data_IF_654481675837
#
_entry.id   IF_654481675837
#
_cell.length_a   1.000
_cell.length_b   1.000
_cell.length_c   1.000
_cell.angle_alpha   90.00
_cell.angle_beta   90.00
_cell.angle_gamma   90.00
#
_symmetry.space_group_name_H-M   'P 1'
#
loop_
_entity.id
_entity.type
_entity.pdbx_description
1 polymer ?
#
# COMPACT_ATOMS: atom_id res chain seq x y z
N UNK A 1 16.46 13.85 -2.74
CA UNK A 1 16.91 12.76 -2.71
C UNK A 1 16.05 11.25 -3.11
N UNK A 2 15.57 10.95 -4.12
CA UNK A 2 14.80 10.01 -4.26
C UNK A 2 15.25 8.39 -3.75
N UNK A 3 14.30 8.00 -3.46
CA UNK A 3 14.68 6.88 -2.71
C UNK A 3 14.42 5.78 -3.42
N UNK A 4 15.26 4.66 -3.73
CA UNK A 4 15.49 3.61 -4.09
C UNK A 4 14.40 2.70 -4.14
N UNK A 5 13.71 2.27 -5.35
CA UNK A 5 12.10 1.77 -4.90
C UNK A 5 12.67 0.33 -5.61
N UNK A 6 13.02 -0.63 -4.70
CA UNK A 6 13.71 -1.78 -4.71
C UNK A 6 12.48 -2.58 -4.94
N UNK A 7 11.34 -2.29 -4.57
CA UNK A 7 9.98 -3.38 -4.26
C UNK A 7 9.18 -3.45 -5.88
N UNK A 8 9.37 -2.34 -6.67
CA UNK A 8 8.84 -2.03 -8.08
C UNK A 8 7.50 -1.95 -7.80
N UNK A 9 7.47 -1.10 -6.30
CA UNK A 9 6.16 0.12 -6.50
C UNK A 9 6.04 1.23 -7.39
N UNK A 10 4.50 1.55 -7.61
CA UNK A 10 4.41 2.55 -8.09
C UNK A 10 4.66 4.23 -7.43
N UNK A 11 5.82 5.24 -8.22
CA UNK A 11 5.86 6.03 -7.55
C UNK A 11 4.82 7.47 -8.24
N UNK A 12 3.90 7.81 -6.87
CA UNK A 12 2.83 9.16 -7.13
C UNK A 12 3.90 10.27 -6.63
N UNK A 13 4.14 10.79 -7.62
CA UNK A 13 4.68 12.44 -8.08
C UNK A 13 3.60 13.44 -8.45
N UNK A 14 2.55 13.09 -9.30
CA UNK A 14 1.44 13.69 -9.83
C UNK A 14 0.20 13.95 -8.88
N UNK A 15 0.05 15.17 -8.19
CA UNK A 15 -1.24 15.76 -7.60
C UNK A 15 -2.18 14.78 -8.07
N UNK A 16 -2.56 14.87 -9.41
CA UNK A 16 -3.64 14.20 -9.64
C UNK A 16 -4.04 12.89 -9.28
N UNK A 17 -2.79 11.89 -9.78
CA UNK A 17 -2.75 10.90 -9.18
C UNK A 17 -2.94 10.44 -7.52
N UNK A 18 -2.37 11.18 -6.89
CA UNK A 18 -2.65 11.08 -5.50
C UNK A 18 -3.90 11.32 -5.33
N UNK A 19 -4.83 12.42 -5.81
CA UNK A 19 -6.33 13.13 -5.54
C UNK A 19 -7.00 12.09 -6.21
N UNK A 20 -6.31 10.78 -7.16
CA UNK A 20 -7.08 10.02 -7.95
C UNK A 20 -7.36 8.91 -6.98
N UNK A 21 -6.12 8.67 -6.13
CA UNK A 21 -6.33 7.58 -5.03
C UNK A 21 -7.02 8.07 -3.82
N UNK A 22 -6.81 8.80 -3.44
CA UNK A 22 -7.26 9.52 -2.05
C UNK A 22 -8.93 9.48 -2.36
N UNK A 23 -9.36 8.00 -2.30
CA UNK A 23 -10.98 8.00 -2.65
C UNK A 23 -11.09 6.76 -1.87
N UNK A 24 -11.72 6.20 -0.86
CA UNK A 24 -11.70 4.92 -0.17
C UNK A 24 -12.09 3.80 -0.52
N UNK A 25 -13.25 3.85 -1.83
CA UNK A 25 -13.35 2.62 -2.73
C UNK A 25 -12.11 2.01 -3.96
N UNK A 26 -11.57 3.34 -4.47
CA UNK A 26 -10.10 3.54 -5.32
C UNK A 26 -8.89 2.52 -4.40
N UNK A 27 -8.77 2.99 -3.18
CA UNK A 27 -8.23 2.49 -2.33
C UNK A 27 -8.26 0.90 -2.30
N UNK A 28 -9.55 0.78 -1.92
CA UNK A 28 -9.67 -1.10 -1.49
C UNK A 28 -9.84 -1.72 -2.76
N UNK A 29 -9.88 -1.21 -3.85
CA UNK A 29 -9.60 -1.67 -5.45
C UNK A 29 -8.25 -2.17 -5.52
N UNK A 30 -7.24 -1.20 -5.09
CA UNK A 30 -5.47 -1.25 -6.11
C UNK A 30 -5.44 -2.52 -4.52
N UNK A 31 -5.97 -2.30 -3.10
CA UNK A 31 -5.21 -2.99 -2.57
C UNK A 31 -5.58 -4.15 -2.07
N UNK A 32 -6.97 -4.79 -2.84
CA UNK A 32 -7.14 -5.98 -2.88
C UNK A 32 -6.78 -6.41 -4.22
N UNK A 33 -6.14 -6.17 -5.29
CA UNK A 33 -5.83 -6.37 -6.82
C UNK A 33 -4.29 -7.23 -6.00
N UNK A 34 -4.13 -5.61 -5.01
CA UNK A 34 -2.27 -5.83 -4.65
C UNK A 34 -2.21 -7.08 -3.77
N UNK A 35 -2.82 -7.32 -3.30
CA UNK A 35 -3.07 -8.94 -2.03
C UNK A 35 -3.60 -10.04 -2.82
N UNK A 36 -4.37 -10.36 -3.47
CA UNK A 36 -4.92 -11.16 -4.11
C UNK A 36 -5.41 -11.30 -5.99
N UNK A 37 -4.07 -10.84 -6.05
CA UNK A 37 -3.80 -10.81 -7.69
C UNK A 37 -5.01 -10.22 -8.84
N UNK A 38 -4.92 -10.58 -9.51
CA UNK A 38 -6.19 -10.04 -10.89
C UNK A 38 -7.13 -10.49 -10.73
N UNK A 39 -8.28 -9.35 -10.94
CA UNK A 39 -9.90 -9.41 -10.73
C UNK A 39 -10.91 -8.92 -11.92
N UNK A 40 -11.84 -9.15 -11.70
CA UNK A 40 -12.66 -8.30 -12.60
C UNK A 40 -13.60 -7.53 -11.70
N UNK A 41 -14.32 -6.62 -12.29
CA UNK A 41 -15.38 -5.48 -11.55
C UNK A 41 -16.33 -5.99 -10.90
N UNK A 42 -16.94 -6.84 -11.57
CA UNK A 42 -17.72 -8.15 -11.02
C UNK A 42 -17.11 -8.60 -9.66
N UNK A 43 -16.41 -9.25 -9.45
CA UNK A 43 -15.88 -9.80 -8.62
C UNK A 43 -14.90 -9.16 -7.50
N UNK A 44 -14.21 -7.42 -7.53
CA UNK A 44 -14.10 -6.72 -6.26
C UNK A 44 -15.08 -6.13 -6.14
N UNK A 45 -16.76 -5.96 -6.56
CA UNK A 45 -17.59 -5.13 -6.03
C UNK A 45 -17.74 -5.51 -4.44
N UNK A 46 -18.31 -6.67 -4.94
CA UNK A 46 -18.35 -7.15 -3.00
C UNK A 46 -17.58 -6.27 -1.52
N UNK A 47 -16.50 -6.99 -2.22
CA UNK A 47 -15.41 -6.69 -1.22
C UNK A 47 -15.03 -4.57 -1.22
N UNK A 48 -15.30 -4.11 -1.86
CA UNK A 48 -15.34 -2.69 -2.30
C UNK A 48 -16.38 -1.69 -1.75
N UNK A 49 -17.54 -2.53 -1.68
CA UNK A 49 -18.52 -1.66 -1.54
C UNK A 49 -19.38 -1.43 -2.36
N UNK A 50 -19.37 -1.55 -3.43
CA UNK A 50 -19.67 -1.29 -4.96
C UNK A 50 -20.08 -1.70 -5.73
N UNK A 51 -21.42 -1.07 -6.30
CA UNK A 51 -22.00 -2.25 -7.71
C UNK A 51 -20.48 -2.62 -8.67
N UNK A 52 -20.91 -3.24 -9.52
CA UNK A 52 -20.08 -3.48 -10.34
C UNK A 52 -19.66 -2.66 -11.41
N UNK A 53 -20.59 -2.36 -12.11
CA UNK A 53 -20.38 -0.65 -12.90
C UNK A 53 -19.81 0.63 -11.87
N UNK A 54 -19.87 0.39 -10.82
CA UNK A 54 -19.11 1.47 -9.94
C UNK A 54 -17.75 1.15 -9.97
N UNK A 55 -17.23 -0.11 -9.43
CA UNK A 55 -16.21 -0.70 -9.25
C UNK A 55 -15.19 -0.86 -10.84
N UNK A 56 -15.93 -0.83 -12.01
CA UNK A 56 -15.53 -0.65 -13.46
C UNK A 56 -15.09 0.72 -13.53
N UNK A 57 -15.68 2.04 -13.22
CA UNK A 57 -15.29 3.25 -13.75
C UNK A 57 -14.11 3.86 -12.70
N UNK A 58 -14.51 3.06 -11.56
CA UNK A 58 -13.06 3.39 -10.50
C UNK A 58 -11.96 2.73 -10.55
N UNK A 59 -11.93 1.43 -11.47
CA UNK A 59 -10.68 0.86 -12.24
C UNK A 59 -10.57 1.29 -13.50
N UNK A 60 -11.30 1.83 -14.46
CA UNK A 60 -10.94 2.50 -15.53
C UNK A 60 -10.03 4.37 -15.39
N UNK A 61 -10.56 5.05 -13.90
CA UNK A 61 -9.89 6.17 -13.47
C UNK A 61 -8.93 5.73 -12.91
N UNK A 62 -8.35 4.82 -12.40
CA UNK A 62 -7.24 4.43 -11.72
C UNK A 62 -6.13 3.89 -12.62
N UNK A 63 -6.87 3.36 -14.16
CA UNK A 63 -5.95 3.27 -15.42
C UNK A 63 -5.54 4.50 -16.19
N UNK A 64 -5.88 5.66 -15.61
CA UNK A 64 -5.91 6.76 -16.56
C UNK A 64 -4.24 7.27 -15.96
N UNK A 65 -4.02 6.76 -14.33
CA UNK A 65 -3.19 7.10 -13.74
C UNK A 65 -1.79 5.88 -13.41
N UNK A 66 -1.55 4.83 -14.18
CA UNK A 66 -1.10 3.51 -14.44
C UNK A 66 -1.07 2.95 -13.13
N UNK A 67 -2.52 3.17 -12.47
CA UNK A 67 -2.11 2.33 -10.97
C UNK A 67 -2.58 0.83 -11.41
N UNK A 68 -3.67 0.40 -12.01
CA UNK A 68 -4.05 -0.64 -12.66
C UNK A 68 -3.79 -0.52 -13.87
N UNK A 69 -3.60 -2.06 -14.22
CA UNK A 69 -3.91 -2.28 -15.95
C UNK A 69 -4.34 -3.59 -16.52
N UNK A 70 -4.69 -3.59 -17.70
CA UNK A 70 -5.60 -4.86 -18.22
C UNK A 70 -4.61 -5.99 -18.04
N UNK A 71 -4.68 -7.34 -17.40
CA UNK A 71 -4.44 -8.58 -16.59
C UNK A 71 -4.27 -9.28 -17.87
N UNK A 72 -2.98 -9.81 -18.21
CA UNK A 72 -3.10 -11.30 -19.59
C UNK A 72 -3.79 -12.32 -18.28
N UNK A 73 -4.80 -12.96 -18.14
CA UNK A 73 -5.38 -13.91 -17.66
C UNK A 73 -6.44 -15.11 -19.18
N UNK A 74 -5.79 -16.17 -18.71
CA UNK A 74 -6.61 -17.27 -19.61
C UNK A 74 -7.61 -17.19 -18.74
N UNK A 75 -8.73 -16.33 -20.04
CA UNK A 75 -10.11 -16.54 -19.18
C UNK A 75 -11.13 -16.47 -20.54
N UNK A 76 -12.34 -16.76 -20.40
CA UNK A 76 -13.27 -16.96 -21.22
C UNK A 76 -13.37 -15.73 -22.58
N UNK A 77 -12.91 -14.54 -22.06
CA UNK A 77 -13.23 -13.46 -22.66
C UNK A 77 -14.25 -12.55 -22.70
N UNK A 78 -14.99 -12.84 -21.84
CA UNK A 78 -16.38 -11.74 -21.79
C UNK A 78 -15.94 -10.76 -20.53
N UNK A 79 -15.49 -10.79 -19.61
CA UNK A 79 -14.76 -9.98 -18.84
C UNK A 79 -13.48 -9.56 -18.53
N UNK A 80 -13.20 -8.24 -18.39
CA UNK A 80 -12.44 -7.35 -18.62
C UNK A 80 -11.50 -7.47 -16.89
N UNK A 81 -10.25 -8.48 -17.02
CA UNK A 81 -9.75 -8.36 -15.98
C UNK A 81 -8.75 -7.32 -15.77
N UNK A 82 -8.22 -7.40 -14.68
CA UNK A 82 -7.64 -6.25 -13.92
C UNK A 82 -6.59 -6.47 -13.08
N UNK A 83 -5.69 -6.09 -13.16
CA UNK A 83 -4.34 -6.06 -11.95
C UNK A 83 -3.59 -4.89 -11.30
N UNK A 84 -2.95 -5.12 -10.32
CA UNK A 84 -2.32 -3.60 -10.15
C UNK A 84 -0.85 -3.28 -10.84
N UNK A 85 -1.01 -2.38 -11.05
CA UNK A 85 0.27 -2.02 -11.83
C UNK A 85 1.54 -2.23 -11.13
N UNK A 86 1.57 -2.06 -9.92
CA UNK A 86 2.78 -2.47 -9.17
C UNK A 86 2.02 -3.26 -7.26
N UNK A 87 3.57 -3.65 -6.90
CA UNK A 87 3.10 -4.55 -5.64
C UNK A 87 2.97 -3.54 -4.53
N UNK A 88 3.11 -2.03 -4.36
CA UNK A 88 2.61 -1.45 -3.71
C UNK A 88 2.72 -0.12 -4.45
N UNK A 89 2.49 0.82 -3.53
CA UNK A 89 2.65 2.15 -3.89
C UNK A 89 3.45 3.50 -3.01
N UNK A 90 4.31 5.04 -3.70
CA UNK A 90 4.98 5.76 -2.59
C UNK A 90 4.31 6.98 -2.90
N UNK A 91 4.40 7.65 -2.35
CA UNK A 91 4.51 9.39 -2.59
C UNK A 91 4.99 9.81 -0.93
N UNK A 92 5.60 10.95 -1.71
CA UNK A 92 5.93 11.83 -0.90
C UNK A 92 5.45 13.25 -0.75
N UNK A 93 5.76 13.94 0.26
CA UNK A 93 5.08 15.33 0.13
C UNK A 93 5.92 16.05 -0.69
N UNK A 94 5.31 17.34 -1.43
CA UNK A 94 6.29 18.02 -2.40
C UNK A 94 7.75 18.46 -1.24
N UNK A 95 8.36 18.68 -2.41
CA UNK A 95 9.99 19.76 -2.23
C UNK A 95 9.45 20.99 -1.60
N UNK A 96 8.48 21.61 -2.83
CA UNK A 96 8.19 23.19 -1.91
C UNK A 96 7.38 23.22 -1.08
N UNK A 97 7.37 23.51 -0.07
CA UNK A 97 5.92 23.33 1.43
C UNK A 97 5.26 25.19 0.39
N UNK A 98 5.99 25.65 -0.54
CA UNK A 98 4.75 26.37 -1.22
C UNK A 98 4.09 25.94 -2.23
N UNK A 99 3.90 24.83 -2.64
CA UNK A 99 2.94 24.33 -3.73
C UNK A 99 2.03 23.59 -2.77
N UNK A 100 0.90 24.43 -3.24
CA UNK A 100 0.08 24.20 -2.08
C UNK A 100 -1.39 23.05 -2.87
N UNK A 101 -1.44 23.23 -4.20
CA UNK A 101 -1.58 21.50 -4.91
C UNK A 101 -1.60 20.53 -4.49
N UNK A 102 -0.06 20.09 -4.46
CA UNK A 102 0.95 19.01 -4.32
C UNK A 102 0.70 18.51 -2.96
N UNK A 103 0.77 19.66 -1.56
CA UNK A 103 0.59 19.05 -0.66
C UNK A 103 -0.74 18.86 0.15
N UNK A 104 -1.94 19.56 -0.68
CA UNK A 104 -3.64 19.53 -0.31
C UNK A 104 -3.54 17.78 -0.99
N UNK A 105 -3.21 17.41 -2.38
CA UNK A 105 -2.75 16.43 -2.62
C UNK A 105 -2.20 15.09 -1.71
N UNK A 106 -1.49 15.23 -1.33
CA UNK A 106 -0.56 14.70 -0.34
C UNK A 106 -1.09 14.16 0.83
N UNK A 107 -1.99 15.37 1.72
CA UNK A 107 -2.38 15.25 2.89
C UNK A 107 -3.97 14.69 2.27
N UNK A 108 -4.70 14.84 1.47
CA UNK A 108 -5.88 13.67 1.27
C UNK A 108 -5.65 12.77 1.25
N UNK A 109 -4.47 12.13 0.10
CA UNK A 109 -3.98 10.61 0.23
C UNK A 109 -3.59 9.78 1.48
N UNK A 110 -2.81 10.42 2.34
CA UNK A 110 -2.10 9.83 3.73
C UNK A 110 -3.17 10.00 4.57
N UNK A 111 -4.11 10.86 4.17
CA UNK A 111 -5.79 10.83 5.49
C UNK A 111 -6.58 9.59 4.88
N UNK A 112 -6.33 9.77 4.17
CA UNK A 112 -7.69 8.16 3.20
C UNK A 112 -6.62 6.58 3.76
N UNK A 113 -5.25 7.57 3.74
CA UNK A 113 -4.28 5.67 4.34
C UNK A 113 -4.95 5.51 5.77
N UNK A 114 -4.66 6.49 6.66
CA UNK A 114 -4.51 6.59 7.91
C UNK A 114 -6.08 5.66 7.97
N UNK A 115 -7.17 6.16 7.56
CA UNK A 115 -8.35 5.81 8.15
C UNK A 115 -8.77 4.33 7.52
N UNK A 116 -7.91 3.69 6.38
CA UNK A 116 -8.04 3.03 5.76
C UNK A 116 -7.21 1.64 6.88
N UNK A 117 -6.42 2.25 7.59
CA UNK A 117 -5.28 1.74 8.46
C UNK A 117 -5.78 1.82 10.07
N UNK A 118 -6.50 2.40 10.45
CA UNK A 118 -6.59 2.73 11.59
C UNK A 118 -7.84 1.49 12.26
N UNK A 119 -8.21 0.42 11.58
CA UNK A 119 -8.93 -0.86 11.76
C UNK A 119 -7.73 -2.09 12.08
N UNK A 120 -6.92 -1.72 10.73
CA UNK A 120 -6.20 -3.09 10.60
C UNK A 120 -5.89 -3.23 12.00
N UNK A 121 -5.02 -3.02 13.24
CA UNK A 121 -4.57 -3.59 14.01
C UNK A 121 -5.25 -4.31 15.03
N UNK A 122 -6.48 -3.37 15.05
CA UNK A 122 -7.82 -3.83 15.97
C UNK A 122 -8.24 -5.49 15.70
N UNK A 123 -8.31 -5.06 14.40
CA UNK A 123 -9.12 -6.81 14.11
C UNK A 123 -7.96 -7.59 13.91
N UNK A 124 -6.63 -7.17 13.40
CA UNK A 124 -6.03 -8.01 13.69
C UNK A 124 -5.44 -8.86 14.98
N UNK A 125 -5.84 -7.81 15.76
CA UNK A 125 -6.26 -8.34 17.43
C UNK A 125 -6.95 -9.07 17.83
N UNK A 126 -7.78 -9.32 17.81
CA UNK A 126 -9.12 -9.44 17.88
C UNK A 126 -9.15 -10.96 16.97
N UNK A 127 -9.22 -11.02 15.82
CA UNK A 127 -9.51 -11.91 14.56
C UNK A 127 -8.41 -12.90 14.26
N UNK A 128 -7.36 -12.58 14.23
CA UNK A 128 -6.07 -13.43 13.83
C UNK A 128 -5.37 -13.63 14.74
N UNK A 129 -4.74 -12.80 15.53
CA UNK A 129 -3.53 -13.19 16.98
C UNK A 129 -3.95 -13.98 17.76
N UNK A 130 -5.11 -14.02 18.06
CA UNK A 130 -5.40 -15.28 19.22
C UNK A 130 -5.59 -16.69 17.97
N UNK A 131 -5.31 -17.08 16.96
CA UNK A 131 -5.43 -18.46 16.25
C UNK A 131 -3.52 -18.29 15.70
N UNK A 132 -2.47 -17.32 15.84
CA UNK A 132 -1.43 -17.62 15.57
C UNK A 132 -0.88 -18.85 16.10
N UNK A 133 0.08 -19.65 15.65
CA UNK A 133 0.77 -20.80 16.21
C UNK A 133 1.69 -19.82 17.44
N UNK A 134 1.98 -20.74 18.64
CA UNK A 134 2.65 -19.65 19.49
C UNK A 134 4.31 -19.36 18.78
N UNK A 135 4.90 -20.16 18.04
CA UNK A 135 6.07 -19.15 17.37
C UNK A 135 5.85 -17.89 16.75
N UNK A 136 4.68 -17.75 15.81
CA UNK A 136 4.17 -16.82 15.20
C UNK A 136 3.72 -15.85 16.01
N UNK A 137 3.47 -15.70 16.96
CA UNK A 137 2.82 -14.77 18.17
C UNK A 137 3.77 -14.07 18.82
N UNK A 138 5.10 -14.76 18.91
CA UNK A 138 6.32 -14.10 19.39
C UNK A 138 7.07 -13.49 18.60
N UNK A 139 6.24 -13.56 17.69
CA UNK A 139 7.19 -12.47 16.54
C UNK A 139 6.24 -11.14 16.14
N UNK A 140 5.05 -11.87 16.23
CA UNK A 140 4.30 -10.45 15.70
C UNK A 140 3.96 -9.73 16.89
N UNK A 141 3.26 -8.31 16.64
CA UNK A 141 3.07 -7.60 17.89
C UNK A 141 3.31 -5.80 17.02
N UNK A 142 3.26 -5.53 18.21
CA UNK A 142 3.35 -3.86 18.19
C UNK A 142 4.73 -3.15 18.03
N UNK A 143 5.31 -2.35 18.05
CA UNK A 143 6.50 -1.67 18.43
C UNK A 143 6.05 0.28 18.33
N UNK A 144 6.77 0.76 19.55
CA UNK A 144 7.12 1.91 19.08
C UNK A 144 8.44 2.76 19.55
N UNK A 145 8.84 2.69 18.88
CA UNK A 145 10.47 3.24 19.21
C UNK A 145 10.83 4.69 18.83
N UNK A 146 11.17 5.10 19.87
CA UNK A 146 11.97 6.92 19.52
C UNK A 146 13.29 6.89 19.94
N UNK A 147 13.84 7.60 18.76
CA UNK A 147 15.33 7.39 17.99
C UNK A 147 15.66 9.36 18.22
N UNK A 148 16.90 9.57 18.30
CA UNK A 148 17.23 11.23 18.03
C UNK A 148 17.98 11.19 16.44
N UNK A 149 17.45 11.20 15.24
CA UNK A 149 18.37 11.21 14.01
C UNK A 149 18.41 12.28 13.36
N UNK A 150 19.79 12.73 12.78
CA UNK A 150 19.92 13.61 11.77
C UNK A 150 19.01 13.47 10.35
N UNK A 151 18.22 13.71 9.02
CA UNK A 151 17.76 13.86 8.27
C UNK A 151 18.47 12.77 7.19
N UNK A 152 19.69 13.08 7.52
CA UNK A 152 20.95 11.92 6.59
C UNK A 152 20.48 10.11 7.20
N UNK A 153 20.66 10.59 8.24
CA UNK A 153 20.98 9.68 9.37
C UNK A 153 19.16 8.41 9.30
N UNK A 154 18.33 9.21 8.89
CA UNK A 154 17.04 8.90 8.91
C UNK A 154 16.22 8.17 7.51
N UNK A 155 17.36 8.49 6.46
CA UNK A 155 17.34 7.99 5.11
C UNK A 155 18.02 6.93 4.90
N UNK A 156 18.98 6.87 5.62
CA UNK A 156 19.97 5.83 5.41
C UNK A 156 19.15 4.72 6.63
N UNK A 157 18.94 4.73 7.51
CA UNK A 157 17.88 3.65 8.13
C UNK A 157 16.97 3.60 7.23
N UNK A 158 15.67 4.08 6.30
CA UNK A 158 15.04 3.52 5.47
C UNK A 158 15.93 2.86 4.82
N UNK A 159 16.39 3.54 3.85
CA UNK A 159 17.07 2.14 3.34
C UNK A 159 17.73 1.48 3.69
N UNK A 160 18.40 0.97 4.81
CA UNK A 160 18.51 -0.25 5.26
C UNK A 160 17.43 -1.23 5.49
N UNK A 161 15.94 -0.46 6.04
CA UNK A 161 15.24 -1.53 6.12
C UNK A 161 14.87 -1.88 4.41
N UNK A 162 14.52 -1.12 4.29
CA UNK A 162 14.34 -1.37 2.23
C UNK A 162 15.05 -2.51 1.62
N UNK A 163 16.61 -2.55 2.28
CA UNK A 163 17.52 -3.82 1.47
C UNK A 163 16.68 -5.20 2.16
N UNK A 164 16.97 -4.87 3.39
CA UNK A 164 16.41 -5.82 4.33
C UNK A 164 15.11 -6.26 3.65
N UNK A 165 14.20 -5.67 3.66
CA UNK A 165 12.85 -6.45 3.11
C UNK A 165 12.70 -6.55 1.49
N UNK A 166 13.43 -6.18 0.46
CA UNK A 166 13.70 -6.58 -0.80
C UNK A 166 13.58 -8.18 -1.21
N UNK A 167 14.54 -9.04 -0.81
CA UNK A 167 14.21 -10.41 -0.90
C UNK A 167 12.86 -11.24 -0.45
N UNK A 168 12.49 -10.43 0.31
CA UNK A 168 11.33 -10.96 0.43
C UNK A 168 10.00 -10.27 0.20
N UNK A 169 9.97 -9.05 -0.26
CA UNK A 169 8.79 -8.39 -1.36
C UNK A 169 8.89 -8.82 -2.86
N UNK A 170 9.85 -9.10 -3.28
CA UNK A 170 10.56 -9.69 -4.53
C UNK A 170 9.91 -11.19 -4.47
N UNK A 171 10.10 -12.21 -3.62
CA UNK A 171 9.63 -13.41 -3.36
C UNK A 171 8.49 -13.87 -4.02
N UNK A 172 8.59 -15.05 -5.04
CA UNK A 172 7.47 -15.80 -5.25
C UNK A 172 6.94 -16.20 -4.21
N UNK A 173 5.25 -16.36 -4.25
CA UNK A 173 4.44 -16.99 -3.32
C UNK A 173 5.12 -18.52 -3.50
N UNK A 174 5.17 -19.22 -4.68
CA UNK A 174 5.23 -20.98 -4.69
C UNK A 174 6.64 -21.05 -4.51
N UNK A 175 7.65 -20.15 -4.14
CA UNK A 175 8.92 -20.70 -3.75
C UNK A 175 8.74 -20.77 -2.35
N UNK A 176 8.00 -20.01 -1.71
CA UNK A 176 8.50 -19.25 -0.12
C UNK A 176 8.32 -20.59 0.79
N UNK A 177 9.14 -20.65 1.98
CA UNK A 177 9.60 -22.28 2.40
C UNK A 177 7.88 -22.69 3.06
N UNK A 178 7.93 -23.78 3.20
CA UNK A 178 6.59 -24.19 4.21
C UNK A 178 6.38 -23.59 5.33
N UNK A 179 5.18 -23.14 5.52
CA UNK A 179 4.25 -22.55 6.59
C UNK A 179 4.77 -21.62 6.98
N UNK A 180 5.37 -20.55 5.35
CA UNK A 180 5.22 -19.16 5.04
C UNK A 180 4.18 -18.25 5.54
N UNK A 181 3.75 -17.06 5.61
CA UNK A 181 2.62 -16.09 5.83
C UNK A 181 2.79 -15.09 5.29
N UNK A 182 1.91 -14.90 4.91
CA UNK A 182 1.78 -12.87 4.43
C UNK A 182 1.54 -12.54 5.85
N UNK A 183 2.49 -11.63 5.69
CA UNK A 183 3.00 -10.65 6.87
C UNK A 183 2.74 -9.06 6.47
N UNK A 184 1.86 -8.20 6.56
CA UNK A 184 2.00 -6.40 6.88
C UNK A 184 2.96 -5.68 7.44
N UNK A 185 3.50 -5.27 7.18
CA UNK A 185 4.29 -4.49 8.13
C UNK A 185 4.04 -3.15 7.95
N UNK A 186 3.64 -2.19 8.81
CA UNK A 186 3.20 -0.86 8.96
C UNK A 186 4.57 0.08 9.41
N UNK A 187 4.59 1.24 8.93
CA UNK A 187 5.95 2.26 9.27
C UNK A 187 5.62 3.79 9.45
N UNK A 188 5.74 3.93 9.94
CA UNK A 188 5.38 5.29 9.99
C UNK A 188 6.80 6.44 10.63
N UNK A 189 7.48 7.09 10.11
CA UNK A 189 8.44 8.03 10.62
C UNK A 189 8.05 9.32 10.76
N UNK A 190 7.98 9.71 11.72
CA UNK A 190 7.25 10.90 11.87
C UNK A 190 8.20 11.40 12.41
N UNK A 191 8.88 12.61 12.26
CA UNK A 191 9.58 13.41 12.84
C UNK A 191 8.52 14.51 14.02
N UNK A 192 9.11 14.67 14.90
CA UNK A 192 8.37 15.19 15.91
C UNK A 192 9.34 17.07 16.28
N UNK A 193 8.26 17.87 16.77
CA UNK A 193 8.82 18.77 16.53
C UNK A 193 9.72 19.15 17.97
N UNK A 194 10.80 19.86 17.61
CA UNK A 194 12.16 19.89 18.67
C UNK A 194 11.29 20.90 19.58
N UNK A 195 11.45 20.04 20.67
CA UNK A 195 11.08 20.82 22.12
C UNK A 195 11.82 22.09 22.37
N UNK A 196 11.23 23.17 21.97
CA UNK A 196 11.56 24.63 22.98
C UNK A 196 12.23 24.18 24.09
#
# INVERSE_FOLDING_TARGET
MSLTNPYGDVELDDPRAMRALAHPVRLAILSRLQRHGPSTASRLSPDVGATPSVASWHLRHLATFGLVRDAEVEADGRERWWEAAGRGFRFVAPDDPADEEGNAAYRALAEQMFLAADDLPRRWLADVEPTLPPRWRKLSGLSNTRVVLGAAELAEVERAIEEVLAPYVRRDPDTAPRGSRSVRLMRYAMPENERR
#
